data_IF_602835364734
#
_entry.id   IF_602835364734
#
_cell.length_a   1.000
_cell.length_b   1.000
_cell.length_c   1.000
_cell.angle_alpha   90.00
_cell.angle_beta   90.00
_cell.angle_gamma   90.00
#
_symmetry.space_group_name_H-M   'P 1'
#
loop_
_entity.id
_entity.type
_entity.pdbx_description
1 polymer ?
#
# COMPACT_ATOMS: atom_id res chain seq x y z
N UNK A 1 19.06 -10.75 5.60
CA UNK A 1 18.08 -10.22 5.75
C UNK A 1 18.21 -8.84 5.16
N UNK A 2 17.31 -8.38 4.04
CA UNK A 2 17.16 -6.89 3.66
C UNK A 2 17.23 -5.92 4.74
N UNK A 3 18.09 -4.90 4.65
CA UNK A 3 17.75 -3.26 4.68
C UNK A 3 16.58 -3.39 4.38
N UNK A 4 15.47 -2.19 4.41
CA UNK A 4 13.71 -2.42 4.59
C UNK A 4 13.09 -3.58 4.91
N UNK A 5 13.56 -4.73 4.76
CA UNK A 5 13.36 -6.27 6.02
C UNK A 5 13.42 -5.68 7.16
N UNK A 6 14.53 -5.34 7.42
CA UNK A 6 14.50 -5.44 9.23
C UNK A 6 14.23 -3.85 9.29
N UNK A 7 13.76 -2.96 8.34
CA UNK A 7 13.11 -2.01 8.99
C UNK A 7 11.34 -2.16 9.48
N UNK A 8 11.22 -2.64 8.32
CA UNK A 8 9.58 -3.23 8.16
C UNK A 8 9.32 -4.37 9.91
N UNK A 9 10.64 -5.16 9.88
CA UNK A 9 10.69 -5.99 11.15
C UNK A 9 10.86 -5.26 12.44
N UNK A 10 11.77 -4.41 12.74
CA UNK A 10 11.57 -3.51 13.73
C UNK A 10 10.16 -2.44 13.72
N UNK A 11 9.50 -1.80 12.36
CA UNK A 11 8.16 -1.49 12.03
C UNK A 11 7.22 -1.91 12.01
N UNK A 12 6.81 -3.29 12.39
CA UNK A 12 5.76 -3.88 12.30
C UNK A 12 4.42 -3.38 11.52
N UNK A 13 4.05 -2.55 12.32
CA UNK A 13 2.74 -1.61 12.18
C UNK A 13 2.76 -0.75 10.95
N UNK A 14 4.29 -0.31 10.41
CA UNK A 14 3.85 0.27 9.23
C UNK A 14 4.36 -0.85 7.91
N UNK A 15 4.39 -1.68 8.20
CA UNK A 15 4.72 -2.58 7.47
C UNK A 15 3.27 -3.36 7.25
N UNK A 16 2.36 -3.76 8.31
CA UNK A 16 0.83 -3.99 7.91
C UNK A 16 0.13 -3.02 7.56
N UNK A 17 0.30 -1.66 7.55
CA UNK A 17 -0.30 -0.75 7.09
C UNK A 17 -0.26 -0.32 5.60
N UNK A 18 1.50 -0.28 5.51
CA UNK A 18 1.65 -0.41 4.23
C UNK A 18 1.13 -1.84 2.80
N UNK A 19 1.25 -2.96 3.62
CA UNK A 19 0.63 -4.18 2.60
C UNK A 19 -0.88 -4.02 2.75
N UNK A 20 -1.52 -3.41 3.73
CA UNK A 20 -3.27 -3.86 3.82
C UNK A 20 -3.45 -2.59 2.89
N UNK A 21 -3.01 -1.37 2.78
CA UNK A 21 -3.33 -0.34 1.86
C UNK A 21 -2.84 -0.85 0.49
N UNK A 22 -1.92 -1.75 0.15
CA UNK A 22 -2.00 -1.68 -1.50
C UNK A 22 -2.51 -2.93 -1.73
N UNK A 23 -2.88 -3.47 -0.34
CA UNK A 23 -3.85 -5.25 -0.85
C UNK A 23 -5.69 -4.39 -1.25
N UNK A 24 -5.72 -3.19 -0.20
CA UNK A 24 -7.33 -2.77 -0.36
C UNK A 24 -6.89 -1.86 -1.77
N UNK A 25 -5.94 -0.99 -2.29
CA UNK A 25 -6.01 -0.63 -3.23
C UNK A 25 -6.49 -1.42 -4.30
N UNK A 26 -5.71 -2.59 -4.40
CA UNK A 26 -5.42 -3.68 -5.64
C UNK A 26 -7.43 -4.52 -5.73
N UNK A 27 -7.91 -4.60 -4.31
CA UNK A 27 -9.48 -5.09 -4.07
C UNK A 27 -10.54 -3.99 -4.97
N UNK A 28 -10.22 -3.02 -4.54
CA UNK A 28 -10.98 -1.55 -4.75
C UNK A 28 -10.67 -1.92 -6.64
N UNK A 29 -9.93 -1.70 -7.56
CA UNK A 29 -8.99 -1.70 -8.27
C UNK A 29 -10.32 -2.75 -9.34
N UNK A 30 -10.00 -4.17 -8.85
CA UNK A 30 -9.69 -5.43 -9.18
C UNK A 30 -11.78 -5.81 -9.25
N UNK A 31 -12.25 -5.02 -8.20
CA UNK A 31 -14.10 -4.82 -8.08
C UNK A 31 -14.30 -3.89 -9.48
N UNK A 32 -13.82 -3.16 -10.15
CA UNK A 32 -14.24 -2.25 -11.11
C UNK A 32 -14.23 -3.62 -12.54
N UNK A 33 -13.42 -4.59 -12.74
CA UNK A 33 -14.15 -5.31 -13.26
C UNK A 33 -15.57 -6.09 -13.36
N UNK A 34 -15.96 -5.57 -12.36
CA UNK A 34 -17.48 -6.34 -11.98
C UNK A 34 -18.45 -5.08 -11.91
N UNK A 35 -17.58 -4.00 -11.81
CA UNK A 35 -18.93 -2.51 -11.48
C UNK A 35 -18.24 -1.55 -11.85
N UNK A 36 -18.38 -0.78 -12.65
CA UNK A 36 -17.65 0.34 -13.18
C UNK A 36 -18.29 1.30 -12.26
N UNK A 37 -17.30 1.84 -10.78
CA UNK A 37 -17.68 2.97 -9.91
C UNK A 37 -16.68 3.85 -10.08
N UNK A 38 -16.87 4.65 -10.37
CA UNK A 38 -15.90 5.90 -10.01
C UNK A 38 -15.63 6.00 -8.80
N UNK A 39 -16.35 5.91 -7.50
CA UNK A 39 -15.92 5.62 -6.17
C UNK A 39 -14.83 4.65 -5.82
N UNK A 40 -14.94 3.41 -6.84
CA UNK A 40 -14.04 2.05 -6.09
C UNK A 40 -12.85 2.48 -7.35
N UNK A 41 -13.22 3.14 -8.11
CA UNK A 41 -11.87 3.66 -9.13
C UNK A 41 -10.94 4.78 -8.56
N UNK A 42 -11.50 5.65 -7.60
CA UNK A 42 -10.90 6.68 -6.71
C UNK A 42 -10.49 5.82 -5.49
N UNK A 43 -11.04 5.54 -5.03
CA UNK A 43 -10.56 4.58 -3.59
C UNK A 43 -9.54 3.65 -3.73
N UNK A 44 -9.48 2.83 -5.24
CA UNK A 44 -8.53 2.19 -5.68
C UNK A 44 -7.04 3.19 -5.74
N UNK A 45 -7.23 3.74 -6.01
CA UNK A 45 -5.83 4.96 -6.72
C UNK A 45 -5.24 5.62 -5.18
N UNK A 46 -6.49 5.77 -4.48
CA UNK A 46 -5.82 6.27 -3.28
C UNK A 46 -5.31 5.10 -2.12
N UNK A 47 -5.50 4.32 -2.07
CA UNK A 47 -4.99 3.44 -1.12
C UNK A 47 -3.80 2.76 -2.09
N UNK A 48 -3.53 2.56 -3.33
CA UNK A 48 -2.57 1.93 -3.54
C UNK A 48 -1.34 3.50 -3.42
N UNK A 49 -1.47 4.43 -3.60
CA UNK A 49 -0.68 5.61 -3.63
C UNK A 49 -0.12 6.25 -2.40
N UNK A 50 -0.99 5.44 -1.19
CA UNK A 50 -0.94 5.08 0.29
C UNK A 50 0.22 4.26 0.53
N UNK A 51 -0.16 2.99 -0.23
CA UNK A 51 1.13 1.71 -0.46
C UNK A 51 2.41 2.49 -0.36
N UNK A 52 2.51 2.90 -1.93
CA UNK A 52 3.72 3.38 -2.58
C UNK A 52 4.55 4.17 -1.30
N UNK A 53 3.82 5.24 -0.93
CA UNK A 53 4.45 6.25 -0.39
C UNK A 53 4.75 5.64 1.16
N UNK A 54 4.41 4.41 1.77
CA UNK A 54 4.42 3.79 2.58
C UNK A 54 6.00 3.02 2.96
N UNK A 55 6.03 2.49 1.06
CA UNK A 55 7.27 2.12 0.52
C UNK A 55 8.67 2.87 0.56
N UNK A 56 7.83 3.89 0.03
CA UNK A 56 8.96 5.13 -0.58
C UNK A 56 9.57 5.91 1.22
N UNK A 57 8.74 5.54 2.29
CA UNK A 57 8.45 6.14 3.24
C UNK A 57 10.10 5.30 3.69
N UNK A 58 9.66 4.24 4.17
CA UNK A 58 10.68 3.32 4.43
C UNK A 58 11.91 3.20 3.77
N UNK A 59 12.15 3.11 2.49
CA UNK A 59 13.34 3.71 1.44
C UNK A 59 14.15 5.06 2.34
N UNK A 60 13.37 6.11 2.43
CA UNK A 60 13.79 7.13 2.54
C UNK A 60 14.08 7.28 4.29
N UNK A 61 13.87 6.53 5.12
CA UNK A 61 13.98 6.49 6.64
C UNK A 61 15.27 5.79 6.98
N UNK A 62 15.79 4.87 5.33
CA UNK A 62 16.72 3.97 5.67
C UNK A 62 17.90 4.68 5.32
N UNK A 63 17.95 5.54 4.49
CA UNK A 63 19.00 6.34 3.79
C UNK A 63 20.14 7.30 5.07
#
# INVERSE_FOLDING_TARGET
MGKIDEYFAKHSKCNALTHLSTGLGIAWLVSLAWHCSTVALVLGIVFLIAGIAGHIYARLAKQ
#
